data_IF_849075539933
#
_entry.id   IF_849075539933
#
_cell.length_a   1.000
_cell.length_b   1.000
_cell.length_c   1.000
_cell.angle_alpha   90.00
_cell.angle_beta   90.00
_cell.angle_gamma   90.00
#
_symmetry.space_group_name_H-M   'P 1'
#
loop_
_entity.id
_entity.type
_entity.pdbx_description
1 polymer ?
#
# COMPACT_ATOMS: atom_id res chain seq x y z
N UNK A 1 10.84 -9.10 29.99
CA UNK A 1 11.76 -9.83 30.31
C UNK A 1 11.06 -10.76 32.25
N UNK A 2 9.42 -11.35 31.84
CA UNK A 2 8.66 -11.72 33.38
C UNK A 2 10.15 -12.76 33.97
N UNK A 3 10.20 -13.09 35.00
CA UNK A 3 11.16 -14.50 35.36
C UNK A 3 10.18 -15.36 36.17
N UNK A 4 9.58 -14.63 36.51
CA UNK A 4 8.52 -15.10 37.68
C UNK A 4 7.15 -15.63 37.94
N UNK A 5 6.75 -16.64 37.88
CA UNK A 5 4.93 -16.96 37.57
C UNK A 5 4.43 -15.58 38.88
N UNK A 6 4.73 -15.42 39.99
CA UNK A 6 4.35 -14.22 41.14
C UNK A 6 4.64 -13.07 39.97
N UNK A 7 5.79 -12.73 39.47
CA UNK A 7 5.80 -11.40 38.91
C UNK A 7 4.60 -11.16 37.37
N UNK A 8 4.34 -12.20 36.56
CA UNK A 8 3.43 -12.29 35.64
C UNK A 8 2.27 -12.30 36.27
N UNK A 9 1.56 -12.92 37.39
CA UNK A 9 0.46 -13.16 37.96
C UNK A 9 0.08 -11.36 38.39
N UNK A 10 1.17 -10.83 39.26
CA UNK A 10 1.31 -8.78 39.72
C UNK A 10 0.95 -8.57 38.42
N UNK A 11 1.40 -8.74 37.11
CA UNK A 11 1.42 -7.82 35.84
C UNK A 11 -0.09 -7.49 35.22
N UNK A 12 -0.90 -9.25 35.35
CA UNK A 12 -2.12 -9.30 34.82
C UNK A 12 -3.70 -8.87 36.34
N UNK A 13 -2.76 -8.26 37.44
CA UNK A 13 -3.41 -7.88 38.42
C UNK A 13 -3.98 -9.03 39.45
N UNK A 14 -3.40 -10.28 39.58
CA UNK A 14 -3.87 -11.20 40.10
C UNK A 14 -3.13 -11.67 41.28
N UNK A 15 -3.77 -12.35 42.33
CA UNK A 15 -2.90 -12.99 43.46
C UNK A 15 -1.90 -14.31 43.09
N UNK A 16 -0.68 -14.52 43.84
CA UNK A 16 -0.53 -15.67 43.78
C UNK A 16 -1.06 -17.16 43.61
N UNK A 17 -2.14 -16.84 44.05
CA UNK A 17 -3.21 -18.21 44.43
C UNK A 17 -4.19 -18.18 42.90
N UNK A 18 -3.86 -17.30 42.15
CA UNK A 18 -5.33 -17.57 40.75
C UNK A 18 -5.29 -18.52 40.06
N UNK A 19 -6.38 -18.65 39.88
CA UNK A 19 -6.95 -20.34 38.94
C UNK A 19 -6.51 -19.74 37.91
N UNK A 20 -6.77 -20.97 36.86
CA UNK A 20 -6.19 -20.45 35.33
C UNK A 20 -7.38 -19.75 34.93
N UNK A 21 -8.47 -20.30 35.29
CA UNK A 21 -9.92 -19.64 34.45
C UNK A 21 -9.72 -18.25 34.93
N UNK A 22 -9.22 -17.59 35.90
CA UNK A 22 -9.18 -16.22 36.61
C UNK A 22 -8.07 -15.26 35.58
N UNK A 23 -7.31 -16.10 35.59
CA UNK A 23 -5.90 -15.77 34.55
C UNK A 23 -6.95 -15.40 33.20
N UNK A 24 -7.57 -16.32 32.33
CA UNK A 24 -7.51 -16.47 31.11
C UNK A 24 -8.72 -15.25 31.48
N UNK A 25 -9.46 -14.51 32.49
CA UNK A 25 -10.94 -13.64 32.10
C UNK A 25 -10.04 -12.19 32.60
N UNK A 26 -9.00 -12.59 33.67
CA UNK A 26 -8.02 -10.65 33.56
C UNK A 26 -7.40 -10.45 32.57
N UNK A 27 -6.63 -11.74 31.75
CA UNK A 27 -6.02 -11.36 30.18
C UNK A 27 -7.37 -10.96 28.48
N UNK A 28 -8.67 -11.47 28.92
CA UNK A 28 -9.17 -10.64 27.88
C UNK A 28 -9.65 -9.79 28.54
N UNK A 29 -9.94 -8.86 29.76
CA UNK A 29 -10.38 -7.84 30.16
C UNK A 29 -9.02 -6.69 29.74
N UNK A 30 -8.01 -6.86 30.29
CA UNK A 30 -7.11 -6.10 30.01
C UNK A 30 -6.80 -5.84 28.73
N UNK A 31 -6.45 -6.96 27.63
CA UNK A 31 -6.51 -6.85 26.33
C UNK A 31 -7.83 -6.17 25.55
N UNK A 32 -9.09 -6.37 25.61
CA UNK A 32 -9.58 -5.62 25.51
C UNK A 32 -9.82 -3.84 25.52
N UNK A 33 -9.09 -3.41 27.05
CA UNK A 33 -9.07 -1.99 27.22
C UNK A 33 -7.61 -1.77 26.48
N UNK A 34 -6.55 -2.27 26.71
CA UNK A 34 -5.40 -1.94 26.19
C UNK A 34 -4.76 -2.09 24.21
N UNK A 35 -6.49 -2.27 23.91
CA UNK A 35 -5.62 -3.11 22.20
C UNK A 35 -5.68 -1.90 21.43
N UNK A 36 -4.39 -1.95 20.97
CA UNK A 36 -3.85 -0.97 20.37
C UNK A 36 -5.02 0.23 19.19
N UNK A 37 -5.97 -0.95 18.80
CA UNK A 37 -7.09 -0.34 18.24
C UNK A 37 -8.23 0.35 18.52
N UNK A 38 -8.10 0.08 20.07
CA UNK A 38 -8.82 1.79 20.64
C UNK A 38 -8.53 2.61 21.64
N UNK A 39 -6.89 2.25 21.96
CA UNK A 39 -6.53 3.59 22.50
C UNK A 39 -5.18 3.76 21.75
N UNK A 40 -5.17 3.99 20.70
CA UNK A 40 -3.82 4.38 19.37
C UNK A 40 -2.46 3.90 20.19
N UNK A 41 -1.68 4.32 19.74
CA UNK A 41 0.20 3.62 19.42
C UNK A 41 0.49 3.67 20.80
N UNK A 42 -0.35 4.71 21.53
CA UNK A 42 0.65 4.87 22.96
C UNK A 42 0.83 3.62 23.86
N UNK A 43 -0.46 3.24 24.11
CA UNK A 43 -0.47 1.93 25.35
C UNK A 43 0.30 0.41 24.88
N UNK A 44 0.72 0.58 23.28
CA UNK A 44 1.84 -0.36 22.58
C UNK A 44 2.28 -1.17 23.26
N UNK A 45 3.02 -0.53 24.43
CA UNK A 45 4.08 -1.13 25.56
C UNK A 45 3.29 -2.35 26.60
N UNK A 46 2.05 -1.40 27.22
CA UNK A 46 1.66 -2.02 27.96
C UNK A 46 0.66 -3.66 27.43
N UNK A 47 0.30 -3.11 26.42
CA UNK A 47 -0.31 -4.58 25.58
C UNK A 47 0.58 -5.76 25.61
N UNK A 48 1.53 -5.10 25.11
CA UNK A 48 3.20 -6.30 25.03
C UNK A 48 3.66 -6.98 26.46
N UNK A 49 3.33 -6.01 27.89
CA UNK A 49 3.63 -6.72 29.03
C UNK A 49 2.61 -7.71 29.05
N UNK A 50 1.44 -7.08 28.99
CA UNK A 50 0.41 -8.30 29.56
C UNK A 50 0.04 -9.86 28.88
N UNK A 51 0.11 -9.62 27.18
CA UNK A 51 0.89 -10.84 26.33
C UNK A 51 1.86 -11.61 26.88
N UNK A 52 2.93 -10.83 27.19
CA UNK A 52 4.20 -11.66 27.75
C UNK A 52 4.10 -12.24 28.72
N UNK A 53 3.11 -11.47 29.79
CA UNK A 53 2.99 -12.33 31.40
C UNK A 53 2.17 -13.52 30.85
N UNK A 54 1.06 -13.20 29.98
CA UNK A 54 0.09 -14.50 29.62
C UNK A 54 0.82 -15.54 28.98
N UNK A 55 1.47 -15.19 28.27
CA UNK A 55 2.09 -16.25 27.36
C UNK A 55 3.42 -17.24 28.19
N UNK A 56 3.87 -16.42 28.94
CA UNK A 56 4.45 -17.60 30.52
C UNK A 56 3.62 -18.09 31.31
N UNK A 57 2.65 -17.39 31.70
CA UNK A 57 1.94 -18.18 32.29
C UNK A 57 1.29 -19.63 31.63
N UNK A 58 0.88 -19.20 30.53
CA UNK A 58 0.45 -20.61 29.75
C UNK A 58 1.65 -21.32 29.62
N UNK A 59 3.08 -21.17 28.93
CA UNK A 59 3.90 -22.05 29.09
C UNK A 59 4.49 -22.88 30.22
N UNK A 60 3.89 -22.24 31.80
CA UNK A 60 4.50 -23.12 32.99
C UNK A 60 3.24 -23.67 33.03
N UNK A 61 1.99 -23.50 32.64
CA UNK A 61 1.31 -24.47 33.19
C UNK A 61 1.04 -25.81 31.53
N UNK A 62 1.64 -25.88 30.78
CA UNK A 62 1.80 -26.37 29.68
C UNK A 62 0.37 -26.46 29.25
N UNK A 63 -0.40 -25.23 28.45
CA UNK A 63 -1.51 -24.79 28.02
C UNK A 63 -1.01 -23.71 26.48
N UNK A 64 -1.97 -24.26 25.83
CA UNK A 64 -1.00 -22.83 24.51
C UNK A 64 -1.81 -21.41 24.64
N UNK A 65 -0.88 -20.51 24.59
CA UNK A 65 -1.04 -19.28 24.81
C UNK A 65 -2.59 -18.92 24.19
N UNK A 66 -3.68 -18.47 24.33
CA UNK A 66 -4.68 -18.12 23.94
C UNK A 66 -4.38 -16.78 22.89
N UNK A 67 -3.67 -16.80 21.97
CA UNK A 67 -3.14 -16.02 20.87
C UNK A 67 -4.45 -15.51 20.23
N UNK A 68 -4.02 -14.03 20.14
CA UNK A 68 -5.52 -13.63 19.11
C UNK A 68 -4.91 -13.90 17.72
N UNK A 69 -4.70 -14.45 16.80
CA UNK A 69 -4.48 -15.06 15.80
C UNK A 69 -5.31 -14.23 15.20
N UNK A 70 -4.75 -13.31 13.88
CA UNK A 70 -5.83 -13.04 13.30
C UNK A 70 -6.73 -13.69 12.36
N UNK A 71 -8.43 -13.46 12.82
CA UNK A 71 -8.96 -14.32 12.36
C UNK A 71 -9.02 -14.39 10.89
N UNK A 72 -8.70 -14.98 10.78
CA UNK A 72 -8.25 -15.43 9.25
C UNK A 72 -9.74 -16.39 9.02
N UNK A 73 -10.93 -16.10 8.74
CA UNK A 73 -12.46 -16.32 9.31
C UNK A 73 -12.34 -18.20 9.20
N UNK A 74 -12.72 -18.33 10.27
CA UNK A 74 -13.14 -19.57 10.80
C UNK A 74 -14.14 -19.93 10.33
N UNK A 75 -14.81 -20.34 9.40
CA UNK A 75 -16.19 -20.69 9.01
C UNK A 75 -16.39 -21.76 9.43
N UNK A 76 -17.14 -21.85 10.76
CA UNK A 76 -17.72 -23.00 11.10
C UNK A 76 -18.71 -23.97 10.36
N UNK A 77 -18.97 -23.62 9.55
CA UNK A 77 -19.75 -24.05 8.12
C UNK A 77 -18.45 -25.08 7.23
N UNK A 78 -18.51 -26.19 6.87
CA UNK A 78 -17.73 -26.99 6.33
C UNK A 78 -18.93 -27.29 5.25
N UNK A 79 -19.43 -26.22 4.60
CA UNK A 79 -20.17 -26.82 3.21
C UNK A 79 -18.87 -27.66 2.20
N UNK A 80 -19.35 -28.73 1.87
CA UNK A 80 -18.42 -29.83 1.14
C UNK A 80 -19.38 -28.82 0.08
N UNK A 81 -18.72 -27.46 -0.82
CA UNK A 81 -18.42 -27.36 -1.96
C UNK A 81 -19.06 -27.87 -3.02
N UNK A 82 -20.40 -27.79 -3.23
CA UNK A 82 -20.33 -29.56 -4.78
C UNK A 82 -19.67 -28.65 -5.33
N UNK A 83 -19.75 -29.95 -6.81
CA UNK A 83 -18.11 -29.75 -7.75
C UNK A 83 -18.65 -28.57 -8.90
N UNK A 84 -20.11 -28.58 -8.86
CA UNK A 84 -20.31 -27.59 -9.42
C UNK A 84 -20.60 -25.71 -9.27
N UNK A 85 -20.10 -25.65 -8.05
CA UNK A 85 -20.07 -24.53 -7.27
C UNK A 85 -18.25 -23.96 -7.59
N UNK A 86 -17.37 -24.88 -7.65
CA UNK A 86 -16.34 -24.42 -8.22
C UNK A 86 -16.40 -24.40 -9.60
N UNK A 87 -17.09 -24.94 -10.49
CA UNK A 87 -17.09 -24.72 -11.68
C UNK A 87 -17.58 -23.32 -12.04
N UNK A 88 -18.50 -22.86 -11.53
CA UNK A 88 -19.30 -21.71 -11.43
C UNK A 88 -17.95 -20.55 -11.03
N UNK A 89 -17.02 -20.84 -9.68
CA UNK A 89 -16.22 -19.87 -9.23
C UNK A 89 -15.06 -20.02 -10.40
N UNK A 90 -14.62 -20.96 -10.70
CA UNK A 90 -13.76 -21.07 -12.18
C UNK A 90 -14.05 -20.19 -13.07
N UNK A 91 -15.21 -20.34 -13.66
CA UNK A 91 -15.54 -19.19 -14.91
C UNK A 91 -15.38 -17.65 -14.26
N UNK A 92 -15.82 -17.85 -13.53
CA UNK A 92 -15.80 -16.31 -13.08
C UNK A 92 -14.61 -15.61 -12.87
N UNK A 93 -13.97 -16.57 -12.15
CA UNK A 93 -12.51 -16.39 -12.22
C UNK A 93 -11.49 -15.90 -13.22
N UNK A 94 -11.58 -16.64 -14.42
CA UNK A 94 -11.39 -16.85 -15.53
C UNK A 94 -11.86 -15.06 -16.55
N UNK A 95 -13.09 -15.34 -16.15
CA UNK A 95 -13.39 -14.07 -16.97
C UNK A 95 -13.02 -12.33 -16.23
N UNK A 96 -13.10 -12.86 -15.02
CA UNK A 96 -12.06 -11.61 -14.63
C UNK A 96 -11.06 -11.48 -14.71
N UNK A 97 -10.47 -12.37 -15.09
CA UNK A 97 -8.47 -12.57 -15.31
C UNK A 97 -8.69 -11.76 -16.88
N UNK A 98 -9.31 -12.47 -17.70
CA UNK A 98 -9.38 -11.85 -18.90
C UNK A 98 -9.61 -10.72 -19.30
N UNK A 99 -11.13 -10.03 -18.39
CA UNK A 99 -10.97 -8.36 -18.43
C UNK A 99 -10.03 -7.71 -18.10
N UNK A 100 -9.19 -8.12 -16.64
CA UNK A 100 -8.20 -7.05 -16.22
C UNK A 100 -6.86 -7.41 -17.15
N UNK A 101 -6.79 -8.42 -17.85
CA UNK A 101 -5.78 -8.23 -19.03
C UNK A 101 -5.71 -7.27 -20.44
N UNK A 102 -7.37 -7.76 -20.38
CA UNK A 102 -7.67 -6.38 -21.48
C UNK A 102 -7.59 -4.96 -21.26
N UNK A 103 -8.14 -4.72 -19.70
CA UNK A 103 -8.04 -3.54 -19.16
C UNK A 103 -6.24 -3.16 -19.12
N UNK A 104 -5.40 -4.08 -18.54
CA UNK A 104 -3.94 -3.68 -18.74
C UNK A 104 -3.38 -3.19 -20.40
N UNK A 105 -3.87 -3.97 -21.25
CA UNK A 105 -3.48 -4.02 -22.50
C UNK A 105 -4.04 -2.72 -23.07
N UNK A 106 -5.03 -2.41 -23.31
CA UNK A 106 -5.62 -0.74 -23.48
C UNK A 106 -4.69 -0.27 -23.25
N UNK A 107 -4.57 0.01 -21.37
CA UNK A 107 -3.56 0.75 -21.14
C UNK A 107 -2.29 1.00 -21.70
N UNK A 108 -2.03 0.40 -21.63
CA UNK A 108 -0.65 -0.29 -22.67
C UNK A 108 -0.85 0.71 -23.95
N UNK A 109 -1.57 0.32 -24.43
CA UNK A 109 -1.79 1.35 -25.53
C UNK A 109 -1.91 2.59 -25.69
N UNK A 110 -3.04 3.00 -24.65
CA UNK A 110 -3.48 4.52 -24.14
C UNK A 110 -2.14 5.23 -24.13
N UNK A 111 -1.19 4.40 -23.11
CA UNK A 111 -0.46 5.12 -22.64
C UNK A 111 0.54 5.38 -23.70
N UNK A 112 1.25 4.36 -24.46
CA UNK A 112 1.80 3.98 -25.56
C UNK A 112 1.63 5.70 -27.06
N UNK A 113 0.24 5.60 -27.11
CA UNK A 113 -0.40 6.61 -28.06
C UNK A 113 0.24 7.46 -27.69
N UNK A 114 -0.66 8.18 -25.79
CA UNK A 114 0.43 9.51 -25.45
C UNK A 114 1.36 9.62 -25.75
N UNK A 115 2.35 8.77 -25.31
CA UNK A 115 4.03 9.27 -25.49
C UNK A 115 4.18 9.38 -27.37
N UNK A 116 3.26 8.69 -27.99
CA UNK A 116 3.91 9.08 -29.39
C UNK A 116 3.10 10.87 -29.59
N UNK A 117 2.32 10.78 -29.32
CA UNK A 117 1.57 12.22 -29.11
C UNK A 117 2.54 13.09 -28.82
N UNK A 118 3.31 13.16 -27.60
CA UNK A 118 4.27 13.90 -26.74
C UNK A 118 5.30 14.23 -27.49
N UNK A 119 6.00 12.52 -28.32
CA UNK A 119 7.24 13.13 -29.23
C UNK A 119 6.77 13.87 -30.28
N UNK A 120 5.81 13.80 -30.80
CA UNK A 120 5.57 14.56 -31.98
C UNK A 120 5.04 15.79 -31.68
N UNK A 121 4.70 16.08 -30.80
CA UNK A 121 4.02 17.35 -30.35
C UNK A 121 5.58 18.07 -30.19
N UNK A 122 6.78 17.49 -29.28
CA UNK A 122 7.93 17.45 -28.88
C UNK A 122 8.94 17.99 -30.06
N UNK A 123 8.71 17.13 -31.13
CA UNK A 123 9.80 17.03 -32.38
C UNK A 123 8.98 18.56 -33.28
N UNK A 124 7.35 18.80 -33.63
CA UNK A 124 7.11 20.04 -34.31
C UNK A 124 7.74 21.21 -33.45
N UNK A 125 7.50 21.36 -32.44
CA UNK A 125 8.07 22.17 -31.14
C UNK A 125 9.82 22.82 -31.86
N UNK A 126 10.36 21.22 -31.78
CA UNK A 126 11.71 21.45 -31.99
C UNK A 126 11.87 21.90 -33.36
N UNK A 127 11.14 21.53 -34.73
CA UNK A 127 11.45 21.94 -35.99
C UNK A 127 11.10 23.44 -36.19
N UNK A 128 10.17 24.27 -35.58
CA UNK A 128 9.38 25.16 -35.16
C UNK A 128 11.11 26.36 -34.50
N UNK A 129 11.75 25.85 -33.79
CA UNK A 129 13.03 26.63 -32.73
C UNK A 129 13.66 26.29 -33.97
N UNK A 130 14.44 25.53 -34.71
CA UNK A 130 15.01 24.97 -35.83
C UNK A 130 14.82 26.09 -36.74
N UNK A 131 13.31 25.90 -37.10
CA UNK A 131 12.83 27.34 -38.57
C UNK A 131 13.54 28.43 -38.28
N UNK A 132 13.20 29.07 -36.83
CA UNK A 132 13.75 30.62 -36.19
C UNK A 132 14.84 30.77 -36.65
N UNK A 133 15.79 29.58 -35.86
CA UNK A 133 16.82 29.80 -35.52
C UNK A 133 17.77 29.99 -37.34
N UNK A 134 17.25 29.10 -37.81
CA UNK A 134 17.83 29.45 -39.52
C UNK A 134 17.52 30.82 -40.08
N UNK A 135 16.28 31.48 -40.21
CA UNK A 135 15.92 32.61 -39.94
C UNK A 135 16.59 33.63 -39.77
N UNK A 136 16.60 33.44 -38.16
CA UNK A 136 17.63 34.49 -37.42
C UNK A 136 19.14 34.16 -38.04
N UNK A 137 19.99 32.81 -38.60
CA UNK A 137 21.57 33.02 -39.03
C UNK A 137 21.46 33.91 -40.81
N UNK A 138 20.01 33.52 -40.92
CA UNK A 138 20.25 33.96 -42.67
C UNK A 138 19.86 35.67 -42.41
N UNK A 139 19.13 36.51 -41.89
CA UNK A 139 18.89 37.46 -41.11
C UNK A 139 20.51 38.45 -40.36
N UNK A 140 20.93 37.49 -40.17
CA UNK A 140 22.95 38.21 -39.64
C UNK A 140 23.58 37.83 -40.43
N UNK A 141 23.75 36.94 -41.54
CA UNK A 141 24.24 36.96 -42.55
C UNK A 141 23.94 38.38 -43.73
N UNK A 142 22.91 38.27 -43.93
CA UNK A 142 22.29 39.46 -44.70
C UNK A 142 22.86 40.82 -43.97
N UNK A 143 22.25 40.89 -43.04
CA UNK A 143 23.16 42.56 -42.23
C UNK A 143 24.91 42.62 -42.31
N UNK A 144 25.43 41.18 -42.24
CA UNK A 144 26.90 41.11 -42.61
C UNK A 144 27.38 41.35 -43.58
N UNK A 145 26.61 40.73 -44.80
CA UNK A 145 26.92 41.18 -46.17
C UNK A 145 26.63 42.33 -46.52
N UNK A 146 26.26 43.36 -45.88
CA UNK A 146 25.91 44.78 -46.25
C UNK A 146 24.41 44.93 -47.11
N UNK A 147 23.59 44.04 -47.29
CA UNK A 147 22.29 44.18 -48.49
C UNK A 147 21.00 44.92 -47.29
N UNK A 148 21.22 45.09 -45.95
CA UNK A 148 20.36 45.40 -45.86
C UNK A 148 19.68 47.06 -44.98
N UNK A 149 20.29 47.73 -45.84
CA UNK A 149 20.30 49.20 -45.04
C UNK A 149 19.79 50.54 -46.26
N UNK A 150 18.58 49.81 -46.98
CA UNK A 150 18.32 50.87 -47.96
C UNK A 150 16.78 51.22 -47.56
N UNK A 151 15.60 50.69 -46.90
CA UNK A 151 14.98 50.69 -46.71
C UNK A 151 14.33 51.26 -45.58
N UNK A 152 14.81 52.15 -44.95
CA UNK A 152 14.35 52.82 -43.99
C UNK A 152 13.36 54.20 -43.68
N UNK A 153 14.29 54.92 -45.07
CA UNK A 153 14.49 56.43 -45.30
C UNK A 153 13.24 57.26 -45.88
N UNK A 154 12.45 56.20 -46.26
CA UNK A 154 10.58 56.63 -47.21
C UNK A 154 9.30 56.69 -46.62
N UNK A 155 9.61 57.47 -45.78
CA UNK A 155 8.28 57.57 -45.14
C UNK A 155 8.14 59.24 -44.45
N UNK A 156 8.35 60.58 -45.19
CA UNK A 156 7.72 61.86 -45.26
C UNK A 156 6.63 62.13 -46.02
#
# INVERSE_FOLDING_TARGET
MIKTRTEALRTLGLGPNASQEKIKMAYKDLVKRCHPDVTGSDDATLYNKIVEAYQFLCADAGQRPLTHSKVVGRTTSRYSSSNADYAAFQKKMEKQKKRKAQEFEQKQKDLSAMYEKQEADYKRAMEAIDAIRAARAIQSMIWANGLGKDNEDKKE
#
